data_IF_590753799117
#
_entry.id   IF_590753799117
#
_cell.length_a   1.000
_cell.length_b   1.000
_cell.length_c   1.000
_cell.angle_alpha   90.00
_cell.angle_beta   90.00
_cell.angle_gamma   90.00
#
_symmetry.space_group_name_H-M   'P 1'
#
loop_
_entity.id
_entity.type
_entity.pdbx_description
1 polymer ?
#
# COMPACT_ATOMS: atom_id res chain seq x y z
N UNK A 1 -23.63 72.29 28.71
CA UNK A 1 -24.06 70.48 29.23
C UNK A 1 -24.76 69.29 28.07
N UNK A 2 -23.88 68.76 27.28
CA UNK A 2 -24.56 67.85 25.92
C UNK A 2 -24.54 66.66 26.33
N UNK A 3 -25.59 66.49 26.92
CA UNK A 3 -25.71 64.55 27.38
C UNK A 3 -25.38 64.25 25.81
N UNK A 4 -24.29 62.95 25.94
CA UNK A 4 -24.08 62.21 25.07
C UNK A 4 -24.88 60.70 25.27
N UNK A 5 -26.07 60.61 24.23
CA UNK A 5 -27.15 59.23 24.20
C UNK A 5 -26.10 58.28 23.22
N UNK A 6 -25.49 57.45 24.23
CA UNK A 6 -24.56 56.32 23.34
C UNK A 6 -25.44 55.59 23.25
N UNK A 7 -26.30 54.97 22.01
CA UNK A 7 -26.97 54.01 21.42
C UNK A 7 -26.21 53.08 20.70
N UNK A 8 -25.71 51.78 21.30
CA UNK A 8 -24.92 51.14 21.66
C UNK A 8 -25.84 50.31 20.37
N UNK A 9 -25.07 50.23 18.99
CA UNK A 9 -26.06 49.19 17.65
C UNK A 9 -25.50 48.00 17.62
N UNK A 10 -26.33 47.01 18.14
CA UNK A 10 -26.60 45.46 18.12
C UNK A 10 -26.52 45.21 17.05
N UNK A 11 -25.57 44.61 16.68
CA UNK A 11 -25.24 43.98 15.16
C UNK A 11 -25.03 42.49 15.36
N UNK A 12 -26.28 41.94 15.09
CA UNK A 12 -26.81 40.52 14.59
C UNK A 12 -26.71 40.69 13.67
N UNK A 13 -25.71 40.27 12.92
CA UNK A 13 -25.34 39.66 11.92
C UNK A 13 -25.66 37.99 11.89
N UNK A 14 -27.13 37.81 11.74
CA UNK A 14 -27.34 36.41 11.08
C UNK A 14 -27.31 36.72 9.66
N UNK A 15 -26.21 35.90 9.59
CA UNK A 15 -26.74 35.14 7.70
C UNK A 15 -25.96 33.50 8.01
N UNK A 16 -26.88 32.89 7.46
CA UNK A 16 -26.77 31.62 7.05
C UNK A 16 -25.58 31.26 6.39
N UNK A 17 -24.61 30.16 6.26
CA UNK A 17 -23.55 29.54 5.98
C UNK A 17 -23.53 28.18 6.29
N UNK A 18 -24.49 27.56 5.95
CA UNK A 18 -24.07 26.12 6.11
C UNK A 18 -23.07 25.83 4.48
N UNK A 19 -22.04 25.75 4.88
CA UNK A 19 -21.08 25.53 3.85
C UNK A 19 -21.30 23.70 4.34
N UNK A 20 -21.63 23.01 4.73
CA UNK A 20 -21.28 21.26 4.74
C UNK A 20 -21.54 21.22 2.68
N UNK A 21 -20.00 22.02 2.15
CA UNK A 21 -19.91 20.85 0.59
C UNK A 21 -18.89 20.58 1.05
N UNK A 22 -18.54 19.41 1.17
CA UNK A 22 -18.04 18.19 0.52
C UNK A 22 -16.78 18.68 -0.57
N UNK A 23 -15.80 18.11 0.19
CA UNK A 23 -14.65 17.91 -0.87
C UNK A 23 -13.77 17.48 0.24
N UNK A 24 -13.88 16.56 0.84
CA UNK A 24 -13.11 15.23 1.05
C UNK A 24 -12.88 14.97 -0.47
N UNK A 25 -11.81 14.98 -1.49
CA UNK A 25 -11.52 14.49 -2.43
C UNK A 25 -10.80 13.83 -1.74
N UNK A 26 -10.90 12.63 -1.36
CA UNK A 26 -9.85 11.25 -1.55
C UNK A 26 -8.89 11.61 -2.91
N UNK A 27 -8.46 12.11 -2.82
CA UNK A 27 -7.08 12.00 -3.42
C UNK A 27 -6.25 10.26 -3.74
N UNK A 28 -7.12 9.50 -3.71
CA UNK A 28 -6.42 8.16 -3.63
C UNK A 28 -6.31 8.19 -5.13
N UNK A 29 -5.41 9.36 -5.73
CA UNK A 29 -3.85 8.87 -5.92
C UNK A 29 -3.37 7.48 -5.01
N UNK A 30 -3.91 6.41 -5.36
CA UNK A 30 -3.12 5.71 -5.23
C UNK A 30 -1.37 5.73 -5.45
N UNK A 31 -0.77 6.04 -4.72
CA UNK A 31 0.72 6.11 -4.96
C UNK A 31 1.16 4.62 -5.29
N UNK A 32 0.81 4.50 -6.87
CA UNK A 32 1.71 3.46 -7.02
C UNK A 32 2.94 3.50 -7.01
N UNK A 33 3.69 4.45 -6.26
CA UNK A 33 5.33 3.85 -6.26
C UNK A 33 5.18 3.13 -4.56
N UNK A 34 5.37 1.82 -5.32
CA UNK A 34 5.78 0.79 -4.50
C UNK A 34 7.38 1.03 -4.66
N UNK A 35 8.33 1.70 -3.57
CA UNK A 35 9.59 1.63 -3.21
C UNK A 35 10.68 0.89 -3.48
N UNK A 36 10.05 -0.63 -3.88
CA UNK A 36 11.19 -1.74 -3.67
C UNK A 36 10.46 -2.61 -4.64
N UNK A 37 11.35 -2.28 -6.33
CA UNK A 37 10.78 -3.31 -7.03
C UNK A 37 12.36 -4.02 -7.09
N UNK A 38 12.24 -5.46 -7.70
CA UNK A 38 12.95 -6.07 -8.23
C UNK A 38 12.79 -7.46 -8.52
N UNK A 39 13.50 -8.12 -9.29
CA UNK A 39 13.01 -9.41 -10.22
C UNK A 39 13.80 -10.66 -9.20
N UNK A 40 13.17 -12.04 -9.28
CA UNK A 40 13.89 -12.99 -7.98
C UNK A 40 13.66 -13.96 -8.30
N UNK A 41 14.05 -15.18 -8.22
CA UNK A 41 13.90 -16.48 -8.34
C UNK A 41 13.99 -16.75 -7.13
N UNK A 42 12.57 -17.81 -7.28
CA UNK A 42 11.92 -18.38 -5.71
C UNK A 42 13.14 -20.20 -6.04
N UNK A 43 13.50 -19.63 -4.45
CA UNK A 43 14.08 -20.33 -3.59
C UNK A 43 13.97 -21.65 -2.87
N UNK A 44 12.39 -21.30 -2.58
CA UNK A 44 11.67 -21.95 -1.05
C UNK A 44 10.54 -21.22 -1.13
N UNK A 45 9.22 -22.21 -0.72
CA UNK A 45 7.89 -22.00 -0.62
C UNK A 45 7.81 -22.97 0.67
N UNK A 46 7.67 -22.65 2.11
CA UNK A 46 6.58 -23.12 3.13
C UNK A 46 5.46 -22.33 3.31
N UNK A 47 4.46 -23.43 3.71
CA UNK A 47 3.28 -23.44 4.23
C UNK A 47 3.38 -23.07 5.65
N UNK A 48 2.79 -21.82 6.46
CA UNK A 48 2.80 -21.69 7.72
C UNK A 48 1.20 -21.86 8.10
N UNK A 49 1.15 -23.09 8.68
CA UNK A 49 0.17 -23.53 8.90
C UNK A 49 -0.03 -22.65 10.50
N UNK A 50 -0.81 -22.03 10.34
CA UNK A 50 -1.55 -21.38 11.57
C UNK A 50 -2.96 -21.75 12.49
N UNK A 51 -2.39 -22.72 13.54
CA UNK A 51 -4.06 -23.54 13.92
C UNK A 51 -5.27 -23.22 14.14
N UNK A 52 -5.29 -21.66 14.05
CA UNK A 52 -6.38 -20.48 14.73
C UNK A 52 -6.77 -19.59 13.46
N UNK A 53 -5.80 -19.35 12.28
CA UNK A 53 -5.75 -18.42 11.58
C UNK A 53 -6.75 -18.64 10.03
N UNK A 54 -7.95 -18.21 9.85
CA UNK A 54 -8.92 -18.43 8.88
C UNK A 54 -8.03 -18.41 7.03
N UNK A 55 -6.71 -18.08 7.56
CA UNK A 55 -6.16 -17.44 6.52
C UNK A 55 -4.66 -18.26 6.36
N UNK A 56 -4.69 -18.69 5.17
CA UNK A 56 -3.47 -19.96 4.94
C UNK A 56 -2.43 -18.66 4.29
N UNK A 57 -1.25 -19.02 5.14
CA UNK A 57 -0.10 -17.84 4.58
C UNK A 57 1.29 -18.98 3.83
N UNK A 58 1.80 -18.40 3.06
CA UNK A 58 3.07 -18.48 2.83
C UNK A 58 4.70 -17.77 2.98
N UNK A 59 5.56 -18.66 3.77
CA UNK A 59 6.60 -18.03 3.12
C UNK A 59 7.53 -18.81 2.22
N UNK A 60 7.73 -17.32 1.24
CA UNK A 60 8.08 -17.54 -0.09
C UNK A 60 10.03 -16.62 0.19
N UNK A 61 10.77 -17.28 -0.13
CA UNK A 61 12.32 -16.87 -0.49
C UNK A 61 12.46 -16.99 -1.51
N UNK A 62 12.86 -15.42 -2.06
CA UNK A 62 13.68 -15.62 -3.19
C UNK A 62 14.86 -14.80 -3.44
N UNK A 63 15.68 -15.20 -4.60
CA UNK A 63 17.53 -15.21 -4.71
C UNK A 63 16.82 -13.85 -5.48
N UNK A 64 17.14 -12.54 -5.03
CA UNK A 64 17.28 -11.56 -6.05
C UNK A 64 18.15 -11.62 -7.09
N UNK A 65 17.59 -11.20 -8.18
CA UNK A 65 18.93 -11.44 -9.65
C UNK A 65 18.93 -10.37 -9.93
N UNK A 66 18.39 -8.83 -10.01
CA UNK A 66 17.58 -7.66 -10.19
C UNK A 66 17.27 -6.80 -9.46
N UNK A 67 18.11 -5.70 -9.00
CA UNK A 67 16.61 -4.89 -8.29
C UNK A 67 16.83 -3.61 -9.26
N UNK A 68 15.64 -3.19 -9.45
CA UNK A 68 14.97 -1.98 -10.50
C UNK A 68 15.18 -0.38 -9.16
N UNK A 69 14.95 -0.60 -8.16
CA UNK A 69 14.18 0.32 -7.21
C UNK A 69 14.48 -0.16 -5.67
N UNK A 70 14.98 0.35 -4.74
CA UNK A 70 15.46 -0.19 -3.43
C UNK A 70 16.63 -0.51 -3.44
N UNK A 71 16.44 -1.22 -1.69
CA UNK A 71 17.79 -1.46 -1.66
C UNK A 71 17.90 -2.82 -1.88
N UNK A 72 19.16 -3.32 -2.65
CA UNK A 72 19.20 -4.61 -3.20
C UNK A 72 20.01 -5.20 -1.68
N UNK A 73 19.27 -6.72 -2.07
CA UNK A 73 19.66 -8.04 -0.99
C UNK A 73 19.43 -8.75 -1.39
N UNK A 74 20.19 -9.36 -1.37
CA UNK A 74 20.70 -11.27 -2.13
C UNK A 74 19.64 -11.86 -2.17
N UNK A 75 18.80 -12.19 -0.74
CA UNK A 75 18.01 -12.79 -0.24
C UNK A 75 16.72 -12.22 -0.18
N UNK A 76 15.54 -12.47 -0.12
CA UNK A 76 14.30 -12.17 0.40
C UNK A 76 13.23 -12.71 1.06
N UNK A 77 12.61 -12.74 2.15
CA UNK A 77 11.58 -13.94 2.42
C UNK A 77 10.85 -13.03 2.75
N UNK A 78 9.44 -13.46 1.99
CA UNK A 78 8.28 -12.67 2.14
C UNK A 78 6.96 -13.88 2.82
N UNK A 79 6.09 -13.01 3.04
CA UNK A 79 5.02 -13.60 3.76
C UNK A 79 4.16 -13.25 3.38
N UNK A 80 3.37 -14.33 2.36
CA UNK A 80 2.35 -13.88 1.18
C UNK A 80 0.74 -14.71 1.37
N UNK A 81 0.02 -14.00 1.24
CA UNK A 81 -1.62 -14.86 1.84
C UNK A 81 -1.38 -15.86 0.90
N UNK A 82 -1.85 -17.33 1.00
CA UNK A 82 -2.13 -18.20 -0.13
C UNK A 82 -3.29 -17.99 -0.78
N UNK A 83 -3.61 -17.13 -2.03
CA UNK A 83 -4.78 -17.20 -2.78
C UNK A 83 -4.45 -17.87 -3.85
N UNK A 84 -5.77 -18.38 -4.47
CA UNK A 84 -5.64 -18.86 -5.56
C UNK A 84 -4.81 -18.27 -7.06
N UNK A 85 -5.01 -17.13 -6.86
CA UNK A 85 -4.33 -16.33 -8.06
C UNK A 85 -2.39 -16.01 -7.86
N UNK A 86 -2.21 -16.02 -6.34
CA UNK A 86 -1.02 -16.08 -6.18
C UNK A 86 -0.32 -17.56 -6.07
N UNK A 87 0.12 -18.51 -6.38
CA UNK A 87 0.82 -19.41 -6.44
C UNK A 87 2.25 -19.58 -7.03
N UNK A 88 2.92 -18.79 -5.83
CA UNK A 88 4.67 -19.07 -6.43
C UNK A 88 4.82 -20.28 -6.55
N UNK A 89 5.84 -20.78 -7.40
CA UNK A 89 6.09 -22.26 -7.94
C UNK A 89 7.77 -21.74 -7.72
N UNK A 90 8.64 -22.75 -6.96
CA UNK A 90 9.98 -22.26 -6.71
C UNK A 90 10.77 -23.03 -8.44
N UNK A 91 11.91 -22.18 -8.55
CA UNK A 91 12.59 -21.77 -9.83
C UNK A 91 12.17 -21.28 -10.99
N UNK A 92 10.69 -20.56 -10.99
CA UNK A 92 10.27 -19.46 -10.96
C UNK A 92 10.47 -18.13 -10.90
N UNK A 93 10.63 -17.26 -12.19
CA UNK A 93 11.25 -16.03 -11.84
C UNK A 93 10.52 -14.83 -11.68
N UNK A 94 9.74 -14.12 -10.74
CA UNK A 94 9.51 -13.16 -10.54
C UNK A 94 9.50 -11.74 -10.21
N UNK A 95 8.48 -10.68 -11.18
CA UNK A 95 8.95 -9.23 -10.54
C UNK A 95 8.19 -9.29 -10.08
N UNK A 96 8.71 -8.24 -8.53
CA UNK A 96 7.59 -8.19 -7.45
C UNK A 96 8.04 -6.72 -7.04
N UNK A 97 6.77 -5.78 -6.48
CA UNK A 97 6.79 -4.85 -6.45
C UNK A 97 6.63 -4.67 -4.87
N UNK A 98 7.28 -4.33 -3.61
CA UNK A 98 7.03 -4.10 -3.01
C UNK A 98 6.66 -2.65 -2.27
N UNK A 99 5.89 -2.70 -0.86
CA UNK A 99 6.23 -1.54 0.02
C UNK A 99 5.44 -1.94 1.62
N UNK A 100 6.65 -2.01 2.24
CA UNK A 100 6.77 -2.67 3.70
C UNK A 100 6.87 -4.19 3.98
N UNK A 101 7.06 -4.80 2.90
CA UNK A 101 7.23 -5.98 2.55
C UNK A 101 6.06 -6.92 2.48
N UNK A 102 5.18 -5.62 2.05
CA UNK A 102 3.97 -6.30 1.14
C UNK A 102 4.00 -6.17 0.05
N UNK A 103 3.44 -7.08 -0.77
CA UNK A 103 2.94 -7.18 -1.83
C UNK A 103 2.02 -6.35 -2.78
N UNK A 104 2.76 -5.34 -3.13
CA UNK A 104 1.86 -4.47 -3.92
C UNK A 104 1.55 -5.11 -5.64
N UNK A 105 2.07 -5.56 -6.21
CA UNK A 105 2.11 -6.39 -7.79
C UNK A 105 2.94 -7.32 -8.22
N UNK A 106 2.57 -8.32 -8.35
CA UNK A 106 3.36 -9.57 -8.95
C UNK A 106 3.03 -9.88 -10.43
N UNK A 107 4.60 -10.59 -11.11
CA UNK A 107 4.08 -10.41 -12.52
C UNK A 107 5.53 -11.57 -12.65
N UNK A 108 5.01 -13.22 -13.01
CA UNK A 108 5.73 -14.03 -13.12
C UNK A 108 6.26 -13.59 -14.74
N UNK A 109 7.94 -13.80 -14.42
CA UNK A 109 8.66 -14.15 -16.06
C UNK A 109 8.97 -15.03 -16.90
N UNK A 110 8.00 -15.11 -17.61
CA UNK A 110 8.03 -16.28 -18.55
C UNK A 110 9.30 -15.51 -19.31
N UNK A 111 10.23 -16.84 -19.13
CA UNK A 111 11.71 -16.70 -19.90
C UNK A 111 11.51 -17.38 -21.40
N UNK A 112 10.99 -16.80 -22.36
CA UNK A 112 10.45 -17.77 -23.82
C UNK A 112 12.07 -18.08 -24.25
N UNK A 113 12.40 -19.52 -24.01
CA UNK A 113 13.71 -19.66 -24.55
C UNK A 113 13.43 -20.21 -26.08
#
# INVERSE_FOLDING_TARGET
MKRFVTRLAVVVVMLSGNMFDANAEANLKAHADCPDKFTGTVTKVSELDAPFASLDRLEVEFKVDHSTQGQFRPKRTLNVMKTKEHSFKKGMSYKLELQDDLICNVKQVVTRT
#
